data_IF_984080338075
#
_entry.id   IF_984080338075
#
_cell.length_a   1.000
_cell.length_b   1.000
_cell.length_c   1.000
_cell.angle_alpha   90.00
_cell.angle_beta   90.00
_cell.angle_gamma   90.00
#
_symmetry.space_group_name_H-M   'P 1'
#
loop_
_entity.id
_entity.type
_entity.pdbx_description
1 polymer ?
2 non-polymer ?
3 water ?
#
# COMPACT_ATOMS: atom_id res chain seq x y z
N UNK A 9 -2.91 -7.04 22.04
CA UNK A 9 -4.34 -6.62 22.23
C UNK A 9 -4.63 -5.29 21.44
N UNK A 10 -5.33 -4.34 22.07
CA UNK A 10 -5.82 -3.13 21.40
C UNK A 10 -4.72 -2.09 21.19
N UNK A 11 -4.90 -1.27 20.15
CA UNK A 11 -4.07 -0.10 19.84
C UNK A 11 -5.08 1.03 19.76
N UNK A 12 -5.24 1.76 20.87
CA UNK A 12 -6.23 2.83 20.97
C UNK A 12 -5.62 4.12 20.50
N UNK A 13 -6.30 4.78 19.55
CA UNK A 13 -5.90 6.08 19.02
C UNK A 13 -6.87 7.14 19.54
N UNK A 14 -6.35 8.15 20.24
CA UNK A 14 -7.18 9.27 20.74
C UNK A 14 -7.23 10.24 19.56
N UNK A 15 -8.25 11.10 19.50
CA UNK A 15 -8.43 12.03 18.35
C UNK A 15 -7.23 12.92 18.15
N UNK A 16 -6.95 13.76 19.14
CA UNK A 16 -5.86 14.73 19.07
C UNK A 16 -4.65 14.26 19.87
N UNK A 17 -3.52 14.88 19.57
CA UNK A 17 -2.28 14.73 20.33
C UNK A 17 -1.63 16.10 20.28
N UNK A 18 -1.03 16.52 21.40
CA UNK A 18 -0.34 17.82 21.43
C UNK A 18 1.19 17.69 21.36
N UNK A 19 1.67 16.51 20.93
CA UNK A 19 3.09 16.25 20.65
C UNK A 19 3.29 16.54 19.17
N UNK A 20 4.36 17.26 18.84
CA UNK A 20 4.73 17.58 17.46
C UNK A 20 5.35 16.32 16.81
N UNK A 21 4.95 16.04 15.57
CA UNK A 21 5.44 14.86 14.82
C UNK A 21 6.94 14.93 14.45
N UNK A 22 7.45 16.16 14.35
CA UNK A 22 8.84 16.46 14.06
C UNK A 22 9.78 15.82 15.11
N UNK A 23 9.39 15.85 16.38
CA UNK A 23 10.20 15.30 17.49
C UNK A 23 10.28 13.78 17.54
N UNK A 24 9.15 13.10 17.35
CA UNK A 24 9.08 11.61 17.42
C UNK A 24 9.48 10.84 16.14
N UNK A 25 9.69 11.55 15.03
CA UNK A 25 10.06 10.94 13.73
C UNK A 25 11.42 11.41 13.20
N UNK A 26 12.08 10.50 12.45
CA UNK A 26 13.34 10.78 11.73
C UNK A 26 13.05 10.68 10.23
N UNK A 27 13.49 11.70 9.51
CA UNK A 27 13.25 11.87 8.08
C UNK A 27 14.47 11.64 7.21
N UNK A 28 14.19 11.45 5.94
CA UNK A 28 15.19 11.31 4.91
C UNK A 28 14.48 11.54 3.57
N UNK A 29 15.22 12.04 2.59
CA UNK A 29 14.69 12.33 1.26
C UNK A 29 15.56 11.73 0.16
N UNK A 30 14.92 11.37 -0.95
CA UNK A 30 15.61 10.79 -2.10
C UNK A 30 14.95 11.29 -3.38
N UNK A 31 15.77 11.77 -4.30
CA UNK A 31 15.33 12.27 -5.59
C UNK A 31 15.40 11.15 -6.63
N UNK A 32 14.27 10.84 -7.27
CA UNK A 32 14.25 9.85 -8.36
C UNK A 32 14.73 10.51 -9.65
N UNK A 33 15.59 9.81 -10.38
CA UNK A 33 16.14 10.30 -11.66
C UNK A 33 15.00 10.41 -12.68
N UNK A 34 15.05 11.45 -13.52
CA UNK A 34 14.01 11.70 -14.50
C UNK A 34 14.49 11.68 -15.95
N UNK A 35 14.35 10.50 -16.58
CA UNK A 35 14.65 10.29 -18.00
C UNK A 35 13.33 9.97 -18.72
N UNK A 36 13.33 10.13 -20.04
CA UNK A 36 12.18 9.77 -20.90
C UNK A 36 11.78 8.29 -20.76
N UNK A 37 12.76 7.42 -20.52
CA UNK A 37 12.52 5.99 -20.31
C UNK A 37 11.92 5.63 -18.94
N UNK A 38 11.91 6.56 -17.97
CA UNK A 38 11.43 6.27 -16.61
C UNK A 38 10.59 7.37 -15.97
N UNK A 39 9.63 7.90 -16.73
CA UNK A 39 8.69 8.92 -16.22
C UNK A 39 7.70 8.22 -15.28
N UNK A 40 7.45 8.80 -14.12
CA UNK A 40 6.58 8.23 -13.09
C UNK A 40 5.48 9.22 -12.72
N UNK A 41 4.21 8.79 -12.79
CA UNK A 41 3.04 9.59 -12.38
C UNK A 41 2.69 9.35 -10.92
N UNK A 42 2.67 8.08 -10.53
CA UNK A 42 2.27 7.63 -9.21
C UNK A 42 3.27 6.58 -8.69
N UNK A 43 3.56 6.58 -7.39
CA UNK A 43 4.40 5.53 -6.79
C UNK A 43 3.42 4.73 -5.96
N UNK A 44 2.74 3.81 -6.63
CA UNK A 44 1.70 2.96 -6.03
C UNK A 44 2.20 1.98 -4.99
N UNK A 45 3.23 1.21 -5.35
CA UNK A 45 3.81 0.17 -4.49
C UNK A 45 5.33 0.17 -4.62
N UNK A 46 6.03 -0.14 -3.53
CA UNK A 46 7.50 -0.18 -3.51
C UNK A 46 8.04 -1.34 -2.65
N UNK A 47 9.08 -2.03 -3.16
CA UNK A 47 9.72 -3.17 -2.50
C UNK A 47 11.24 -3.14 -2.70
N UNK A 48 11.99 -3.57 -1.68
CA UNK A 48 13.45 -3.68 -1.76
C UNK A 48 13.81 -4.99 -2.46
N UNK A 49 14.95 -5.01 -3.15
CA UNK A 49 15.47 -6.22 -3.82
C UNK A 49 16.95 -5.99 -4.12
N UNK A 50 17.82 -6.62 -3.32
CA UNK A 50 19.28 -6.43 -3.38
C UNK A 50 19.47 -4.95 -2.97
N UNK A 51 20.23 -4.14 -3.73
CA UNK A 51 20.33 -2.69 -3.44
C UNK A 51 19.59 -1.90 -4.51
N UNK A 52 18.33 -2.30 -4.73
CA UNK A 52 17.43 -1.65 -5.70
C UNK A 52 16.03 -1.49 -5.13
N UNK A 53 15.28 -0.58 -5.75
CA UNK A 53 13.92 -0.24 -5.39
C UNK A 53 12.99 -0.62 -6.55
N UNK A 54 12.14 -1.63 -6.34
CA UNK A 54 11.12 -2.00 -7.32
C UNK A 54 9.95 -1.05 -7.09
N UNK A 55 9.59 -0.24 -8.09
CA UNK A 55 8.49 0.74 -8.02
C UNK A 55 7.46 0.45 -9.10
N UNK A 56 6.19 0.37 -8.70
CA UNK A 56 5.05 0.20 -9.60
C UNK A 56 4.29 1.52 -9.72
N UNK A 57 4.10 1.99 -10.94
CA UNK A 57 3.34 3.19 -11.25
C UNK A 57 1.96 2.68 -11.65
N UNK A 58 1.10 2.43 -10.66
CA UNK A 58 -0.26 1.90 -10.91
C UNK A 58 -1.22 2.84 -11.65
N UNK A 59 -0.83 4.11 -11.84
CA UNK A 59 -1.59 5.06 -12.63
C UNK A 59 -1.37 4.76 -14.13
N UNK A 60 -0.11 4.64 -14.56
CA UNK A 60 0.26 4.28 -15.95
C UNK A 60 0.59 2.80 -16.18
N UNK A 61 0.62 2.01 -15.10
CA UNK A 61 0.91 0.56 -15.11
C UNK A 61 2.27 0.16 -15.67
N UNK A 62 3.32 0.85 -15.25
CA UNK A 62 4.72 0.56 -15.60
C UNK A 62 5.43 0.07 -14.34
N UNK A 63 6.21 -1.00 -14.45
CA UNK A 63 6.98 -1.53 -13.33
C UNK A 63 8.43 -1.14 -13.58
N UNK A 64 9.00 -0.33 -12.68
CA UNK A 64 10.39 0.17 -12.81
C UNK A 64 11.34 -0.33 -11.75
N UNK A 65 12.64 -0.29 -12.07
CA UNK A 65 13.71 -0.61 -11.12
C UNK A 65 14.59 0.63 -11.00
N UNK A 66 14.70 1.12 -9.78
CA UNK A 66 15.56 2.23 -9.42
C UNK A 66 16.59 1.72 -8.42
N UNK A 67 17.63 2.53 -8.26
CA UNK A 67 18.76 2.24 -7.38
C UNK A 67 18.53 2.95 -6.04
N UNK A 68 19.25 2.51 -4.99
CA UNK A 68 19.22 3.15 -3.65
C UNK A 68 19.48 4.66 -3.75
N UNK A 69 20.40 5.03 -4.64
CA UNK A 69 20.75 6.42 -4.90
C UNK A 69 19.74 7.21 -5.75
N UNK A 70 18.68 6.55 -6.27
CA UNK A 70 17.65 7.17 -7.10
C UNK A 70 17.86 7.07 -8.61
N UNK A 71 18.92 6.39 -9.03
CA UNK A 71 19.23 6.20 -10.46
C UNK A 71 18.33 5.14 -11.06
N UNK A 72 17.94 5.33 -12.31
CA UNK A 72 17.11 4.37 -13.02
C UNK A 72 18.00 3.23 -13.50
N UNK A 73 17.61 1.99 -13.22
CA UNK A 73 18.36 0.80 -13.62
C UNK A 73 17.76 0.22 -14.89
N UNK A 74 16.47 -0.11 -14.86
CA UNK A 74 15.78 -0.72 -16.00
C UNK A 74 14.27 -0.87 -15.75
N UNK A 75 13.48 -1.05 -16.81
CA UNK A 75 12.04 -1.34 -16.71
C UNK A 75 11.84 -2.86 -16.75
N UNK A 76 10.89 -3.36 -15.97
CA UNK A 76 10.55 -4.79 -15.93
C UNK A 76 9.41 -4.99 -16.92
N UNK A 77 9.72 -5.59 -18.07
CA UNK A 77 8.74 -5.80 -19.14
C UNK A 77 8.39 -4.48 -19.79
N UNK A 78 7.19 -4.42 -20.36
CA UNK A 78 6.69 -3.17 -20.98
C UNK A 78 5.18 -3.24 -21.18
N UNK A 79 4.57 -2.11 -21.56
CA UNK A 79 3.13 -2.07 -21.83
C UNK A 79 2.85 -2.69 -23.18
N UNK A 80 1.69 -3.37 -23.28
CA UNK A 80 1.25 -4.00 -24.52
C UNK A 80 0.43 -5.25 -24.28
N UNK A 81 -0.19 -5.75 -25.35
CA UNK A 81 -1.06 -6.95 -25.31
C UNK A 81 -0.40 -8.30 -25.62
N UNK A 82 0.90 -8.32 -25.95
CA UNK A 82 1.60 -9.55 -26.28
C UNK A 82 2.04 -10.36 -25.06
N UNK A 83 2.76 -11.48 -25.30
CA UNK A 83 3.29 -12.23 -24.17
C UNK A 83 4.42 -11.45 -23.51
N UNK A 84 4.42 -11.37 -22.19
CA UNK A 84 5.41 -10.59 -21.43
C UNK A 84 5.12 -9.10 -21.31
N UNK A 85 4.00 -8.65 -21.91
CA UNK A 85 3.58 -7.25 -21.90
C UNK A 85 2.31 -7.14 -21.05
N UNK A 86 2.05 -5.95 -20.50
CA UNK A 86 0.92 -5.69 -19.59
C UNK A 86 0.12 -4.40 -19.83
N UNK A 87 -1.14 -4.37 -19.39
CA UNK A 87 -2.03 -3.19 -19.53
C UNK A 87 -2.28 -2.50 -18.19
N UNK A 88 -2.68 -3.26 -17.17
CA UNK A 88 -3.02 -2.69 -15.86
C UNK A 88 -2.59 -3.56 -14.66
N UNK A 89 -1.44 -3.22 -14.10
CA UNK A 89 -0.86 -3.87 -12.95
C UNK A 89 -1.46 -3.34 -11.64
N UNK A 90 -1.89 -4.26 -10.79
CA UNK A 90 -2.41 -3.97 -9.46
C UNK A 90 -1.39 -4.27 -8.36
N UNK A 91 -0.51 -5.25 -8.59
CA UNK A 91 0.49 -5.66 -7.59
C UNK A 91 1.58 -6.55 -8.18
N UNK A 92 2.57 -6.86 -7.35
CA UNK A 92 3.64 -7.82 -7.68
C UNK A 92 4.28 -8.37 -6.40
N UNK A 93 5.14 -9.36 -6.55
CA UNK A 93 5.89 -9.91 -5.40
C UNK A 93 7.15 -10.61 -5.88
N UNK A 94 8.08 -10.78 -4.95
CA UNK A 94 9.36 -11.44 -5.20
C UNK A 94 9.25 -12.76 -4.45
N UNK A 95 9.62 -13.89 -5.07
CA UNK A 95 9.53 -15.16 -4.36
C UNK A 95 10.55 -15.20 -3.23
N UNK A 96 10.32 -16.08 -2.26
CA UNK A 96 11.18 -16.22 -1.07
C UNK A 96 12.66 -16.51 -1.42
N UNK A 97 12.89 -17.29 -2.47
CA UNK A 97 14.26 -17.60 -2.94
C UNK A 97 14.93 -16.53 -3.82
N UNK A 98 14.19 -15.53 -4.26
CA UNK A 98 14.68 -14.46 -5.14
C UNK A 98 15.14 -15.01 -6.50
N UNK A 99 14.23 -15.76 -7.14
CA UNK A 99 14.38 -16.30 -8.49
C UNK A 99 13.59 -15.44 -9.47
N UNK A 100 12.32 -15.16 -9.12
CA UNK A 100 11.41 -14.41 -9.98
C UNK A 100 10.65 -13.27 -9.35
N UNK A 101 10.17 -12.38 -10.22
CA UNK A 101 9.29 -11.26 -9.87
C UNK A 101 7.99 -11.51 -10.66
N UNK A 102 6.88 -11.68 -9.95
CA UNK A 102 5.58 -12.01 -10.53
C UNK A 102 4.64 -10.82 -10.41
N UNK A 103 4.30 -10.21 -11.55
CA UNK A 103 3.38 -9.07 -11.59
C UNK A 103 1.99 -9.54 -12.04
N UNK A 104 0.94 -8.99 -11.42
CA UNK A 104 -0.47 -9.31 -11.68
C UNK A 104 -1.13 -8.23 -12.55
N UNK A 105 -1.52 -8.62 -13.76
CA UNK A 105 -2.21 -7.76 -14.72
C UNK A 105 -3.71 -8.05 -14.63
N UNK A 106 -4.45 -7.17 -13.93
CA UNK A 106 -5.94 -7.29 -13.80
C UNK A 106 -6.73 -6.95 -15.07
N UNK A 107 -6.11 -6.28 -16.03
CA UNK A 107 -6.77 -5.93 -17.29
C UNK A 107 -6.86 -7.14 -18.21
N UNK A 108 -5.77 -7.90 -18.32
CA UNK A 108 -5.69 -9.08 -19.20
C UNK A 108 -5.81 -10.44 -18.49
N UNK A 109 -6.14 -10.43 -17.18
CA UNK A 109 -6.36 -11.66 -16.38
C UNK A 109 -5.20 -12.64 -16.46
N UNK A 110 -3.99 -12.12 -16.22
CA UNK A 110 -2.77 -12.93 -16.24
C UNK A 110 -1.72 -12.48 -15.21
N UNK A 111 -0.80 -13.40 -14.95
CA UNK A 111 0.34 -13.22 -14.03
C UNK A 111 1.56 -13.30 -14.92
N UNK A 112 2.47 -12.34 -14.83
CA UNK A 112 3.71 -12.36 -15.64
C UNK A 112 4.91 -12.54 -14.72
N UNK A 113 5.75 -13.52 -15.05
CA UNK A 113 6.94 -13.86 -14.29
C UNK A 113 8.16 -13.35 -15.03
N UNK A 114 8.96 -12.53 -14.34
CA UNK A 114 10.23 -12.00 -14.83
C UNK A 114 11.34 -12.49 -13.92
N UNK A 115 12.59 -12.44 -14.42
CA UNK A 115 13.79 -12.87 -13.68
C UNK A 115 14.11 -11.83 -12.60
N UNK A 116 14.34 -12.30 -11.38
CA UNK A 116 14.67 -11.40 -10.25
C UNK A 116 16.05 -10.76 -10.36
N UNK A 117 16.96 -11.42 -11.08
CA UNK A 117 18.34 -10.95 -11.28
C UNK A 117 18.47 -10.02 -12.50
N UNK A 118 18.19 -10.52 -13.71
CA UNK A 118 18.35 -9.73 -14.98
C UNK A 118 17.11 -9.03 -15.56
N UNK A 119 15.94 -9.25 -14.95
CA UNK A 119 14.63 -8.60 -15.33
C UNK A 119 13.98 -9.00 -16.67
N UNK A 120 14.53 -10.03 -17.34
CA UNK A 120 13.99 -10.53 -18.60
C UNK A 120 12.74 -11.37 -18.31
N UNK A 121 11.89 -11.51 -19.32
CA UNK A 121 10.63 -12.26 -19.21
C UNK A 121 10.90 -13.78 -19.20
N UNK A 122 10.24 -14.49 -18.27
CA UNK A 122 10.35 -15.95 -18.12
C UNK A 122 9.13 -16.65 -18.72
N UNK A 123 7.94 -16.37 -18.17
CA UNK A 123 6.68 -16.96 -18.64
C UNK A 123 5.45 -16.28 -18.06
N UNK A 124 4.28 -16.54 -18.65
CA UNK A 124 3.01 -15.96 -18.16
C UNK A 124 1.93 -17.02 -18.04
N UNK A 125 1.09 -16.87 -17.02
CA UNK A 125 -0.04 -17.77 -16.75
C UNK A 125 -1.29 -16.93 -16.52
N UNK A 126 -2.45 -17.58 -16.60
CA UNK A 126 -3.72 -16.88 -16.34
C UNK A 126 -3.99 -16.87 -14.86
N UNK A 127 -4.64 -15.79 -14.40
CA UNK A 127 -5.06 -15.68 -13.02
C UNK A 127 -6.06 -16.78 -12.80
N UNK A 128 -5.97 -17.48 -11.66
CA UNK A 128 -6.91 -18.56 -11.39
C UNK A 128 -8.37 -18.12 -11.11
N UNK A 129 -8.55 -16.86 -10.72
CA UNK A 129 -9.85 -16.29 -10.35
C UNK A 129 -9.72 -14.75 -10.26
N UNK A 130 -10.82 -14.05 -9.95
CA UNK A 130 -10.78 -12.59 -9.81
C UNK A 130 -9.99 -12.20 -8.54
N UNK A 131 -8.85 -11.54 -8.76
CA UNK A 131 -7.92 -11.16 -7.69
C UNK A 131 -7.01 -10.02 -8.15
N UNK A 132 -6.50 -9.22 -7.20
CA UNK A 132 -5.61 -8.07 -7.50
C UNK A 132 -4.21 -8.11 -6.85
N UNK A 133 -4.05 -8.89 -5.80
CA UNK A 133 -2.85 -8.85 -4.99
C UNK A 133 -2.54 -10.23 -4.40
N UNK A 134 -1.24 -10.58 -4.35
CA UNK A 134 -0.75 -11.89 -3.88
C UNK A 134 0.61 -11.81 -3.16
N UNK A 135 0.88 -12.80 -2.29
CA UNK A 135 2.17 -12.92 -1.57
C UNK A 135 2.50 -14.37 -1.21
N UNK A 136 3.79 -14.72 -1.28
CA UNK A 136 4.23 -16.08 -0.96
C UNK A 136 4.40 -16.23 0.54
N UNK A 137 3.71 -17.21 1.12
CA UNK A 137 3.83 -17.56 2.55
C UNK A 137 5.16 -18.27 2.74
N UNK A 138 5.75 -18.19 3.94
CA UNK A 138 7.08 -18.79 4.21
C UNK A 138 7.18 -20.27 3.80
N UNK A 139 6.11 -21.04 4.00
CA UNK A 139 6.09 -22.45 3.57
C UNK A 139 6.11 -22.67 2.04
N UNK A 140 5.84 -21.63 1.24
CA UNK A 140 5.90 -21.71 -0.22
C UNK A 140 4.57 -21.49 -0.94
N UNK A 141 3.47 -21.69 -0.22
CA UNK A 141 2.14 -21.50 -0.78
C UNK A 141 1.86 -20.01 -0.97
N UNK A 142 0.83 -19.71 -1.74
CA UNK A 142 0.52 -18.34 -2.15
C UNK A 142 -0.77 -17.85 -1.49
N UNK A 143 -0.74 -16.62 -0.94
CA UNK A 143 -1.93 -15.98 -0.37
C UNK A 143 -2.40 -14.95 -1.38
N UNK A 144 -3.64 -15.09 -1.83
CA UNK A 144 -4.30 -14.17 -2.78
C UNK A 144 -5.54 -13.59 -2.10
N UNK A 145 -5.97 -12.42 -2.56
CA UNK A 145 -7.23 -11.82 -2.09
C UNK A 145 -8.32 -12.27 -3.06
N UNK A 146 -9.56 -12.32 -2.60
CA UNK A 146 -10.74 -12.70 -3.41
C UNK A 146 -11.60 -11.49 -3.78
N UNK A 147 -11.56 -11.09 -5.05
CA UNK A 147 -12.40 -9.98 -5.57
C UNK A 147 -13.68 -10.50 -6.28
N UNK A 148 -14.36 -11.47 -5.65
CA UNK A 148 -15.59 -12.06 -6.20
C UNK A 148 -16.77 -11.84 -5.25
N UNK A 149 -17.96 -11.70 -5.84
CA UNK A 149 -19.24 -11.46 -5.14
C UNK A 149 -20.45 -12.25 -5.72
N UNK A 150 -20.17 -13.22 -6.61
CA UNK A 150 -21.17 -13.97 -7.37
C UNK A 150 -21.57 -15.29 -6.66
N UNK A 151 -22.03 -16.30 -7.41
CA UNK A 151 -22.42 -17.63 -6.88
C UNK A 151 -21.26 -18.40 -6.23
N UNK A 152 -20.11 -18.40 -6.92
CA UNK A 152 -18.82 -19.03 -6.51
C UNK A 152 -18.53 -19.10 -4.99
N UNK A 153 -17.97 -20.23 -4.51
CA UNK A 153 -17.60 -20.39 -3.07
C UNK A 153 -16.57 -19.36 -2.64
N UNK A 154 -15.65 -19.05 -3.55
CA UNK A 154 -14.62 -18.04 -3.33
C UNK A 154 -15.20 -16.63 -3.06
N UNK A 155 -16.42 -16.36 -3.54
CA UNK A 155 -17.12 -15.09 -3.29
C UNK A 155 -17.54 -14.88 -1.83
N UNK A 156 -17.60 -15.96 -1.02
CA UNK A 156 -17.95 -15.91 0.41
C UNK A 156 -16.74 -15.77 1.37
N UNK A 157 -15.56 -15.50 0.83
CA UNK A 157 -14.35 -15.30 1.62
C UNK A 157 -13.58 -14.08 1.13
N UNK A 158 -12.76 -13.52 2.01
CA UNK A 158 -11.93 -12.36 1.67
C UNK A 158 -10.62 -12.77 0.97
N UNK A 159 -9.98 -13.85 1.45
CA UNK A 159 -8.70 -14.37 0.92
C UNK A 159 -8.76 -15.87 0.67
N UNK A 160 -7.76 -16.37 -0.05
CA UNK A 160 -7.64 -17.80 -0.37
C UNK A 160 -6.17 -18.21 -0.48
N UNK A 161 -5.84 -19.38 0.04
CA UNK A 161 -4.48 -19.91 -0.01
C UNK A 161 -4.43 -21.01 -1.06
N UNK A 162 -3.49 -20.92 -2.00
CA UNK A 162 -3.31 -21.92 -3.07
C UNK A 162 -1.88 -22.43 -3.09
N UNK A 163 -1.70 -23.58 -3.73
CA UNK A 163 -0.36 -24.15 -3.91
C UNK A 163 0.37 -23.41 -5.05
N UNK A 164 1.61 -23.82 -5.30
CA UNK A 164 2.46 -23.36 -6.41
C UNK A 164 1.68 -23.23 -7.74
N UNK A 165 0.90 -24.26 -8.04
CA UNK A 165 0.16 -24.43 -9.31
C UNK A 165 -1.20 -23.68 -9.38
N UNK A 166 -1.61 -23.03 -8.29
CA UNK A 166 -2.89 -22.25 -8.15
C UNK A 166 -4.15 -23.06 -7.72
N UNK A 167 -4.01 -24.34 -7.41
CA UNK A 167 -5.14 -25.14 -6.89
C UNK A 167 -5.39 -24.65 -5.46
N UNK A 168 -6.66 -24.45 -5.11
CA UNK A 168 -7.06 -23.89 -3.81
C UNK A 168 -6.82 -24.89 -2.68
N UNK A 169 -6.07 -24.47 -1.65
CA UNK A 169 -5.80 -25.30 -0.47
C UNK A 169 -6.87 -25.01 0.59
N UNK A 170 -7.01 -23.73 0.97
CA UNK A 170 -8.05 -23.32 1.93
C UNK A 170 -8.51 -21.89 1.72
N UNK A 171 -9.79 -21.64 1.98
CA UNK A 171 -10.40 -20.33 1.90
C UNK A 171 -10.26 -19.72 3.29
N UNK A 172 -9.95 -18.42 3.34
CA UNK A 172 -9.65 -17.70 4.58
C UNK A 172 -10.50 -16.46 4.77
N UNK A 174 -14.17 -15.19 6.59
CA UNK A 174 -15.56 -15.11 6.16
C UNK A 174 -15.95 -13.67 5.79
N UNK A 175 -16.60 -13.51 4.63
CA UNK A 175 -17.04 -12.20 4.08
C UNK A 175 -18.57 -12.12 4.12
N UNK A 176 -19.08 -11.37 5.09
CA UNK A 176 -20.54 -11.23 5.28
C UNK A 176 -21.15 -10.27 4.28
N UNK A 177 -20.61 -9.06 4.20
CA UNK A 177 -21.05 -8.05 3.25
C UNK A 177 -20.40 -8.33 1.91
N UNK A 178 -21.22 -8.63 0.90
CA UNK A 178 -20.75 -8.94 -0.46
C UNK A 178 -21.22 -7.86 -1.42
N UNK A 179 -20.28 -7.36 -2.23
CA UNK A 179 -20.57 -6.31 -3.21
C UNK A 179 -19.51 -6.24 -4.29
N UNK A 180 -19.90 -5.63 -5.41
CA UNK A 180 -19.00 -5.34 -6.52
C UNK A 180 -18.10 -4.16 -6.23
N UNK A 181 -18.55 -3.29 -5.30
CA UNK A 181 -17.84 -2.08 -4.90
C UNK A 181 -16.99 -2.34 -3.64
N UNK A 182 -15.67 -2.10 -3.75
CA UNK A 182 -14.68 -2.24 -2.66
C UNK A 182 -14.28 -0.87 -2.17
N UNK A 183 -14.01 -0.72 -0.88
CA UNK A 183 -13.67 0.59 -0.31
C UNK A 183 -12.23 0.78 0.15
N UNK A 184 -11.61 -0.26 0.72
CA UNK A 184 -10.25 -0.18 1.26
C UNK A 184 -9.14 -0.04 0.23
N UNK A 185 -7.87 -0.21 0.65
CA UNK A 185 -6.74 -0.11 -0.30
C UNK A 185 -6.70 -1.30 -1.23
N UNK A 186 -5.97 -1.17 -2.34
CA UNK A 186 -5.83 -2.24 -3.33
C UNK A 186 -4.91 -3.36 -2.85
N UNK A 187 -3.86 -2.98 -2.12
CA UNK A 187 -2.88 -3.90 -1.50
C UNK A 187 -3.24 -3.99 0.00
N UNK A 189 -2.42 -6.92 1.95
CA UNK A 189 -1.63 -8.07 2.38
C UNK A 189 -0.18 -7.59 2.41
N UNK A 190 0.54 -7.93 3.49
CA UNK A 190 1.95 -7.55 3.64
C UNK A 190 2.76 -8.53 4.50
N UNK A 191 4.08 -8.36 4.46
CA UNK A 191 5.04 -9.14 5.22
C UNK A 191 5.75 -8.31 6.30
N UNK A 192 6.14 -9.01 7.37
CA UNK A 192 6.96 -8.50 8.47
C UNK A 192 7.83 -9.71 8.80
N UNK A 193 9.06 -9.69 8.29
CA UNK A 193 9.96 -10.83 8.39
C UNK A 193 9.38 -11.85 7.43
N UNK A 194 9.24 -13.08 7.92
CA UNK A 194 8.67 -14.22 7.16
C UNK A 194 7.13 -14.30 7.19
N UNK A 195 6.51 -13.78 8.26
CA UNK A 195 5.05 -13.80 8.44
C UNK A 195 4.30 -12.87 7.51
N UNK A 196 3.15 -13.35 7.04
CA UNK A 196 2.27 -12.65 6.14
C UNK A 196 1.02 -12.24 6.93
N UNK A 197 0.63 -10.99 6.79
CA UNK A 197 -0.51 -10.42 7.47
C UNK A 197 -1.53 -9.93 6.47
N UNK A 198 -2.79 -9.83 6.90
CA UNK A 198 -3.90 -9.40 6.03
C UNK A 198 -5.00 -8.69 6.81
N UNK A 199 -5.81 -7.89 6.12
CA UNK A 199 -6.92 -7.14 6.74
C UNK A 199 -8.00 -6.70 5.76
N UNK A 200 -9.19 -6.42 6.29
CA UNK A 200 -10.37 -6.06 5.51
C UNK A 200 -10.90 -4.67 5.86
N UNK A 201 -11.71 -4.06 4.97
CA UNK A 201 -12.18 -2.70 5.28
C UNK A 201 -13.16 -2.54 6.42
N UNK A 202 -13.85 -3.62 6.84
CA UNK A 202 -14.90 -3.54 7.89
C UNK A 202 -14.61 -4.39 9.13
N UNK A 203 -13.33 -4.44 9.48
CA UNK A 203 -12.85 -5.21 10.64
C UNK A 203 -11.48 -4.64 11.05
N UNK A 204 -11.46 -3.82 12.10
CA UNK A 204 -10.22 -3.19 12.59
C UNK A 204 -9.35 -4.20 13.32
N UNK A 205 -8.84 -5.14 12.54
CA UNK A 205 -8.01 -6.24 13.04
C UNK A 205 -7.05 -6.67 11.93
N UNK A 206 -5.78 -6.87 12.30
CA UNK A 206 -4.77 -7.39 11.38
C UNK A 206 -4.52 -8.83 11.81
N UNK A 207 -4.67 -9.75 10.86
CA UNK A 207 -4.51 -11.18 11.09
C UNK A 207 -3.22 -11.69 10.46
N UNK A 208 -2.49 -12.52 11.19
CA UNK A 208 -1.28 -13.19 10.67
C UNK A 208 -1.86 -14.42 9.99
N UNK A 209 -1.69 -14.53 8.67
CA UNK A 209 -2.28 -15.64 7.89
C UNK A 209 -1.23 -16.62 7.38
N UNK A 210 -1.38 -17.89 7.77
CA UNK A 210 -0.56 -19.01 7.29
C UNK A 210 -1.46 -19.97 6.52
N UNK A 211 -0.92 -21.11 6.09
CA UNK A 211 -1.71 -22.11 5.36
C UNK A 211 -2.85 -22.70 6.22
N UNK A 212 -2.59 -22.99 7.50
CA UNK A 212 -3.59 -23.57 8.44
C UNK A 212 -3.82 -22.71 9.68
N UNK A 213 -3.83 -21.38 9.51
CA UNK A 213 -3.99 -20.43 10.63
C UNK A 213 -4.58 -19.06 10.26
N UNK A 214 -5.44 -18.55 11.15
CA UNK A 214 -5.90 -17.16 11.14
C UNK A 214 -5.80 -16.79 12.61
N UNK A 215 -4.81 -15.95 12.94
CA UNK A 215 -4.53 -15.53 14.32
C UNK A 215 -4.40 -14.02 14.33
N UNK A 216 -5.24 -13.31 15.12
CA UNK A 216 -5.13 -11.85 15.13
C UNK A 216 -3.81 -11.40 15.76
N UNK A 217 -3.19 -10.37 15.18
CA UNK A 217 -1.92 -9.79 15.64
C UNK A 217 -2.08 -8.36 16.21
N UNK A 218 -2.97 -7.55 15.65
CA UNK A 218 -3.27 -6.19 16.17
C UNK A 218 -4.74 -5.89 15.98
N UNK A 219 -5.34 -5.16 16.90
CA UNK A 219 -6.71 -4.65 16.76
C UNK A 219 -6.70 -3.14 17.06
N UNK A 220 -7.53 -2.38 16.37
CA UNK A 220 -7.57 -0.92 16.52
C UNK A 220 -8.92 -0.41 16.99
N UNK A 221 -8.87 0.75 17.63
CA UNK A 221 -10.04 1.52 18.04
C UNK A 221 -9.60 2.97 17.94
N UNK A 222 -10.50 3.82 17.46
CA UNK A 222 -10.25 5.25 17.29
C UNK A 222 -11.31 5.99 18.08
N UNK A 223 -10.92 7.06 18.77
CA UNK A 223 -11.86 7.84 19.58
C UNK A 223 -12.87 8.53 18.65
N UNK A 224 -14.15 8.45 19.04
CA UNK A 224 -15.24 9.10 18.32
C UNK A 224 -15.60 8.58 16.93
N UNK A 225 -15.15 7.38 16.59
CA UNK A 225 -15.43 6.76 15.29
C UNK A 225 -15.16 5.27 15.33
N UNK A 226 -15.61 4.60 14.28
CA UNK A 226 -15.46 3.16 14.15
C UNK A 226 -15.69 2.78 12.69
N UNK A 227 -15.45 1.51 12.37
CA UNK A 227 -15.83 0.94 11.08
C UNK A 227 -17.38 0.91 10.95
N UNK A 228 -17.91 0.94 9.71
CA UNK A 228 -19.37 0.85 9.53
C UNK A 228 -19.94 -0.49 9.96
N UNK A 229 -21.17 -0.49 10.46
CA UNK A 229 -21.86 -1.75 10.85
C UNK A 229 -22.29 -2.50 9.60
N UNK A 230 -22.67 -3.76 9.75
CA UNK A 230 -23.16 -4.56 8.62
C UNK A 230 -24.49 -4.01 8.09
N UNK A 231 -25.35 -3.55 9.00
CA UNK A 231 -26.66 -2.96 8.64
C UNK A 231 -26.54 -1.65 7.87
N UNK A 232 -25.61 -0.79 8.28
CA UNK A 232 -25.34 0.47 7.57
C UNK A 232 -24.91 0.21 6.12
N UNK A 233 -24.04 -0.79 5.93
CA UNK A 233 -23.54 -1.18 4.60
C UNK A 233 -24.66 -1.70 3.69
N UNK A 234 -25.43 -2.67 4.17
CA UNK A 234 -26.57 -3.23 3.41
C UNK A 234 -27.68 -2.23 3.02
N UNK A 235 -27.98 -1.28 3.93
CA UNK A 235 -28.99 -0.26 3.67
C UNK A 235 -28.53 0.72 2.58
N UNK A 236 -27.30 1.22 2.72
CA UNK A 236 -26.71 2.17 1.75
C UNK A 236 -26.18 1.52 0.45
N UNK A 237 -26.22 0.19 0.34
CA UNK A 237 -25.76 -0.55 -0.84
C UNK A 237 -26.83 -1.38 -1.54
N UNK A 238 -28.08 -1.36 -1.05
CA UNK A 238 -29.18 -2.19 -1.58
C UNK A 238 -28.74 -3.67 -1.64
N UNK A 239 -28.23 -4.16 -0.52
CA UNK A 239 -27.72 -5.55 -0.37
C UNK A 239 -26.58 -5.84 -1.36
N UNK A 240 -25.65 -4.89 -1.51
CA UNK A 240 -24.49 -5.06 -2.40
C UNK A 240 -24.61 -4.63 -3.85
N UNK A 241 -25.82 -4.28 -4.29
CA UNK A 241 -26.07 -3.89 -5.69
C UNK A 241 -25.58 -2.48 -6.05
N UNK A 242 -25.70 -1.51 -5.13
CA UNK A 242 -25.34 -0.09 -5.37
C UNK A 242 -24.07 0.35 -4.64
N UNK A 243 -23.48 1.45 -5.12
CA UNK A 243 -22.25 1.99 -4.55
C UNK A 243 -22.53 2.83 -3.28
N UNK A 244 -22.32 2.19 -2.15
CA UNK A 244 -22.38 2.79 -0.79
C UNK A 244 -21.32 3.85 -0.48
N UNK A 245 -20.20 3.84 -1.20
CA UNK A 245 -19.06 4.76 -0.96
C UNK A 245 -19.43 6.23 -0.74
N UNK A 246 -20.44 6.74 -1.45
CA UNK A 246 -20.89 8.14 -1.29
C UNK A 246 -21.51 8.32 0.08
N UNK A 247 -22.47 7.46 0.41
CA UNK A 247 -23.14 7.52 1.72
C UNK A 247 -22.19 7.28 2.89
N UNK A 248 -21.21 6.40 2.68
CA UNK A 248 -20.19 6.09 3.69
C UNK A 248 -19.36 7.33 4.06
N UNK A 249 -18.99 8.10 3.05
CA UNK A 249 -18.20 9.35 3.25
C UNK A 249 -19.00 10.44 3.99
N UNK A 250 -20.32 10.45 3.81
CA UNK A 250 -21.21 11.39 4.52
C UNK A 250 -21.34 11.09 6.02
N UNK A 251 -21.05 9.85 6.44
CA UNK A 251 -21.18 9.44 7.85
C UNK A 251 -19.94 9.71 8.69
N UNK A 252 -20.13 9.61 10.00
CA UNK A 252 -19.07 9.74 10.99
C UNK A 252 -18.13 8.52 11.02
N UNK A 253 -18.53 7.39 10.41
CA UNK A 253 -17.72 6.15 10.35
C UNK A 253 -16.37 6.31 9.63
N UNK A 254 -15.52 5.29 9.73
CA UNK A 254 -14.23 5.26 9.05
C UNK A 254 -14.48 4.88 7.59
N UNK A 255 -14.23 5.84 6.69
CA UNK A 255 -14.44 5.70 5.25
C UNK A 255 -13.48 4.71 4.56
N UNK A 256 -12.19 4.84 4.86
CA UNK A 256 -11.08 4.07 4.29
C UNK A 256 -10.00 3.95 5.36
N UNK A 257 -9.18 2.90 5.30
CA UNK A 257 -7.99 2.81 6.18
C UNK A 257 -6.96 1.85 5.60
N UNK A 258 -5.69 2.27 5.59
CA UNK A 258 -4.59 1.41 5.12
C UNK A 258 -3.58 1.28 6.25
N UNK A 259 -2.87 0.16 6.28
CA UNK A 259 -1.86 -0.11 7.32
C UNK A 259 -0.54 -0.54 6.69
N UNK A 260 0.53 0.05 7.22
CA UNK A 260 1.90 -0.32 6.85
C UNK A 260 2.63 -0.60 8.17
N UNK A 261 3.29 -1.74 8.22
CA UNK A 261 3.98 -2.18 9.44
C UNK A 261 5.47 -2.44 9.16
N UNK A 262 6.31 -2.14 10.16
CA UNK A 262 7.76 -2.42 10.13
C UNK A 262 8.10 -3.14 11.45
N UNK A 263 9.38 -3.37 11.72
CA UNK A 263 9.82 -4.00 12.99
C UNK A 263 9.64 -3.08 14.20
N UNK A 264 9.78 -1.77 13.99
CA UNK A 264 9.74 -0.77 15.07
C UNK A 264 8.44 0.00 15.24
N UNK A 265 7.71 0.23 14.15
CA UNK A 265 6.47 1.02 14.16
C UNK A 265 5.34 0.48 13.27
N UNK A 266 4.21 1.19 13.31
CA UNK A 266 3.03 0.82 12.55
C UNK A 266 2.20 2.10 12.28
N UNK A 267 2.07 2.46 11.01
CA UNK A 267 1.33 3.67 10.55
C UNK A 267 -0.02 3.24 10.02
N UNK A 268 -1.05 4.01 10.36
CA UNK A 268 -2.43 3.75 9.94
C UNK A 268 -3.03 5.01 9.32
N UNK A 269 -3.09 5.08 7.99
CA UNK A 269 -3.78 6.19 7.32
C UNK A 269 -5.22 5.80 7.23
N UNK A 270 -6.11 6.78 7.41
CA UNK A 270 -7.55 6.56 7.32
C UNK A 270 -8.34 7.84 6.99
N UNK A 272 -12.16 10.01 7.61
CA UNK A 272 -13.27 10.24 8.54
C UNK A 272 -13.81 11.64 8.32
N UNK A 273 -15.13 11.78 8.24
CA UNK A 273 -15.78 13.08 7.99
C UNK A 273 -15.13 13.81 6.79
N UNK A 274 -14.83 13.06 5.72
CA UNK A 274 -14.18 13.57 4.50
C UNK A 274 -12.74 14.13 4.65
N UNK A 275 -12.04 13.82 5.75
CA UNK A 275 -10.65 14.33 6.02
C UNK A 275 -9.67 13.19 6.28
N UNK A 276 -8.42 13.36 5.82
CA UNK A 276 -7.37 12.33 5.97
C UNK A 276 -6.62 12.46 7.30
N UNK A 277 -6.46 11.35 8.00
CA UNK A 277 -5.74 11.27 9.29
C UNK A 277 -4.65 10.22 9.24
N UNK A 278 -3.69 10.31 10.16
CA UNK A 278 -2.64 9.30 10.31
C UNK A 278 -2.31 9.02 11.77
N UNK A 279 -2.37 7.74 12.13
CA UNK A 279 -2.08 7.23 13.46
C UNK A 279 -0.74 6.53 13.42
N UNK A 280 0.18 6.97 14.28
CA UNK A 280 1.53 6.41 14.41
C UNK A 280 1.52 5.59 15.68
N UNK A 281 2.02 4.35 15.64
CA UNK A 281 2.17 3.51 16.84
C UNK A 281 3.64 3.11 17.00
N UNK A 282 4.22 3.41 18.18
CA UNK A 282 5.62 3.07 18.50
C UNK A 282 5.56 1.79 19.32
N UNK A 283 5.98 0.69 18.70
CA UNK A 283 5.96 -0.63 19.33
C UNK A 283 6.84 -0.75 20.55
N UNK A 284 7.98 -0.04 20.56
CA UNK A 284 8.93 -0.10 21.69
C UNK A 284 8.37 0.53 22.97
N UNK A 285 7.82 1.74 22.85
CA UNK A 285 7.20 2.44 23.99
C UNK A 285 5.73 2.09 24.24
N UNK A 286 5.02 1.54 23.24
CA UNK A 286 3.58 1.21 23.28
C UNK A 286 2.74 2.51 23.35
N UNK A 287 3.07 3.47 22.49
CA UNK A 287 2.38 4.76 22.48
C UNK A 287 1.83 5.14 21.11
N UNK A 288 0.61 5.67 21.09
CA UNK A 288 -0.05 6.12 19.84
C UNK A 288 -0.07 7.64 19.74
N UNK A 289 -0.07 8.13 18.50
CA UNK A 289 -0.11 9.57 18.18
C UNK A 289 -0.95 9.73 16.94
N UNK A 290 -2.02 10.53 17.00
CA UNK A 290 -2.95 10.72 15.88
C UNK A 290 -2.92 12.16 15.39
N UNK A 291 -2.87 12.34 14.07
CA UNK A 291 -2.77 13.66 13.42
C UNK A 291 -3.64 13.76 12.17
N UNK A 292 -4.38 14.89 12.00
CA UNK A 292 -4.98 15.10 10.67
C UNK A 292 -3.81 15.38 9.72
N UNK A 293 -3.81 14.81 8.53
CA UNK A 293 -2.68 15.01 7.58
C UNK A 293 -2.36 16.51 7.30
N UNK A 294 -3.38 17.38 7.32
CA UNK A 294 -3.14 18.84 7.17
C UNK A 294 -2.14 19.37 8.23
N UNK A 295 -2.26 18.86 9.46
CA UNK A 295 -1.37 19.24 10.56
C UNK A 295 -0.03 18.51 10.40
N UNK A 296 -0.08 17.19 10.16
CA UNK A 296 1.10 16.30 10.00
C UNK A 296 2.13 16.82 8.98
N UNK A 297 1.67 17.16 7.79
CA UNK A 297 2.56 17.65 6.72
C UNK A 297 3.20 19.03 6.99
N UNK A 298 2.46 19.94 7.64
CA UNK A 298 3.00 21.25 8.06
C UNK A 298 4.02 21.10 9.23
N UNK A 299 3.78 20.18 10.15
CA UNK A 299 4.72 19.90 11.27
C UNK A 299 6.07 19.34 10.80
N UNK A 300 6.07 18.49 9.78
CA UNK A 300 7.32 17.95 9.19
C UNK A 300 7.95 18.84 8.11
N UNK A 301 7.27 19.93 7.74
CA UNK A 301 7.73 20.91 6.73
C UNK A 301 7.93 20.28 5.35
N UNK A 302 6.87 19.61 4.86
CA UNK A 302 6.86 18.92 3.54
C UNK A 302 5.69 19.31 2.59
N UNK A 303 4.98 20.41 2.88
CA UNK A 303 3.93 20.95 2.00
C UNK A 303 2.65 20.17 1.78
N UNK A 304 2.74 19.11 0.96
CA UNK A 304 1.64 18.19 0.60
C UNK A 304 2.04 16.77 0.85
N UNK A 305 1.10 15.97 1.36
CA UNK A 305 1.31 14.55 1.59
C UNK A 305 -0.02 13.91 1.21
N UNK A 306 -0.20 13.70 -0.09
CA UNK A 306 -1.46 13.16 -0.65
C UNK A 306 -1.73 11.70 -0.29
N UNK A 307 -0.67 10.89 -0.24
CA UNK A 307 -0.80 9.48 0.07
C UNK A 307 0.54 8.83 0.44
N UNK A 308 0.45 7.73 1.18
CA UNK A 308 1.59 6.90 1.51
C UNK A 308 1.62 5.74 0.54
N UNK A 309 2.79 5.49 -0.07
CA UNK A 309 2.98 4.33 -0.94
C UNK A 309 2.91 3.11 -0.05
N UNK A 310 2.39 2.03 -0.61
CA UNK A 310 2.35 0.76 0.11
C UNK A 310 3.79 0.21 0.01
N UNK A 311 4.23 -0.48 1.06
CA UNK A 311 5.61 -0.96 1.23
C UNK A 311 6.51 -0.02 2.04
N UNK A 312 7.65 -0.54 2.49
CA UNK A 312 8.66 0.20 3.24
C UNK A 312 10.08 -0.19 2.79
N UNK A 313 11.07 0.60 3.21
CA UNK A 313 12.48 0.43 2.81
C UNK A 313 13.38 0.63 4.04
N UNK A 314 14.01 -0.45 4.54
CA UNK A 314 14.86 -0.40 5.75
C UNK A 314 14.03 0.21 6.91
N UNK A 315 12.81 -0.32 7.07
CA UNK A 315 11.82 0.13 8.05
C UNK A 315 11.35 1.62 7.91
N UNK A 316 11.58 2.26 6.74
CA UNK A 316 11.12 3.63 6.47
C UNK A 316 9.85 3.58 5.62
N UNK A 317 8.84 4.36 6.01
CA UNK A 317 7.58 4.50 5.27
C UNK A 317 7.86 5.46 4.12
N UNK A 318 7.28 5.19 2.95
CA UNK A 318 7.52 5.97 1.73
C UNK A 318 6.30 6.82 1.37
N UNK A 319 6.53 8.06 0.98
CA UNK A 319 5.47 8.98 0.55
C UNK A 319 6.00 9.86 -0.59
N UNK A 320 5.51 9.68 -1.83
CA UNK A 320 6.01 10.50 -2.93
C UNK A 320 5.42 11.90 -2.86
N UNK A 321 6.25 12.90 -3.15
CA UNK A 321 5.90 14.31 -3.10
C UNK A 321 6.01 14.91 -4.50
N UNK A 322 5.00 15.69 -4.92
CA UNK A 322 4.93 16.27 -6.25
C UNK A 322 5.83 17.51 -6.30
N UNK A 323 6.80 17.50 -7.22
CA UNK A 323 7.80 18.58 -7.33
C UNK A 323 7.16 19.94 -7.61
N UNK A 324 6.45 20.07 -8.74
CA UNK A 324 5.85 21.35 -9.12
C UNK A 324 4.94 21.95 -8.05
N UNK A 325 4.13 21.11 -7.42
CA UNK A 325 3.21 21.53 -6.35
C UNK A 325 4.00 22.17 -5.19
N UNK A 326 5.10 21.52 -4.81
CA UNK A 326 6.00 22.01 -3.76
C UNK A 326 6.85 23.22 -4.18
N UNK A 327 7.31 23.24 -5.43
CA UNK A 327 8.11 24.38 -5.94
C UNK A 327 7.30 25.69 -5.92
N UNK A 328 6.02 25.61 -6.23
CA UNK A 328 5.10 26.76 -6.13
C UNK A 328 4.93 27.19 -4.66
N UNK A 330 7.22 26.68 -2.31
CA UNK A 330 8.53 27.30 -2.05
C UNK A 330 8.55 28.72 -2.60
N UNK A 331 8.06 28.90 -3.84
CA UNK A 331 7.91 30.20 -4.49
C UNK A 331 7.04 31.19 -3.72
N UNK A 332 6.05 30.66 -2.98
CA UNK A 332 5.18 31.44 -2.07
C UNK A 332 5.70 31.49 -0.61
N UNK A 333 7.01 31.32 -0.42
CA UNK A 333 7.63 31.39 0.90
C UNK A 333 7.23 30.32 1.90
N UNK A 334 7.03 29.09 1.44
CA UNK A 334 6.68 28.00 2.34
C UNK A 334 7.96 27.59 3.05
N UNK A 335 7.85 27.47 4.37
CA UNK A 335 8.98 27.14 5.25
C UNK A 335 9.26 25.62 5.21
N UNK A 336 10.00 25.19 4.17
CA UNK A 336 10.38 23.76 3.96
C UNK A 336 11.50 23.23 4.84
N UNK A 337 11.64 21.90 4.87
CA UNK A 337 12.72 21.19 5.59
C UNK A 337 14.05 21.48 4.85
N UNK A 338 15.15 21.62 5.61
CA UNK A 338 16.47 21.94 5.05
C UNK A 338 16.88 21.00 3.92
N UNK A 339 16.85 19.69 4.20
CA UNK A 339 17.25 18.71 3.18
C UNK A 339 16.26 18.58 2.01
N UNK A 340 14.95 18.78 2.25
CA UNK A 340 13.95 18.75 1.17
C UNK A 340 14.15 19.92 0.22
N UNK A 341 14.29 21.12 0.79
CA UNK A 341 14.52 22.37 0.05
C UNK A 341 15.80 22.32 -0.80
N UNK A 342 16.85 21.69 -0.27
CA UNK A 342 18.15 21.47 -0.97
C UNK A 342 17.93 20.65 -2.25
N UNK A 343 17.18 19.54 -2.15
CA UNK A 343 16.82 18.72 -3.32
C UNK A 343 15.80 19.41 -4.25
N UNK A 344 14.88 20.17 -3.66
CA UNK A 344 13.81 20.90 -4.39
C UNK A 344 14.39 22.06 -5.26
N UNK A 345 15.46 22.69 -4.76
CA UNK A 345 16.16 23.78 -5.46
C UNK A 345 16.90 23.28 -6.71
N UNK A 346 17.47 22.06 -6.64
CA UNK A 346 18.13 21.41 -7.80
C UNK A 346 17.19 20.55 -8.69
N UNK A 347 15.88 20.57 -8.41
CA UNK A 347 14.88 19.81 -9.17
C UNK A 347 14.19 20.71 -10.18
N UNK A 348 14.01 20.18 -11.39
CA UNK A 348 13.26 20.84 -12.44
C UNK A 348 11.77 20.68 -12.15
N UNK A 349 10.95 21.58 -12.69
CA UNK A 349 9.49 21.54 -12.52
C UNK A 349 8.85 20.22 -13.04
N UNK A 350 9.49 19.60 -14.03
CA UNK A 350 9.01 18.36 -14.66
C UNK A 350 9.52 17.08 -13.99
N UNK A 351 10.41 17.19 -13.01
CA UNK A 351 11.02 15.99 -12.38
C UNK A 351 10.05 15.08 -11.61
N UNK A 352 10.37 13.78 -11.60
CA UNK A 352 9.62 12.76 -10.87
C UNK A 352 9.56 13.07 -9.38
N UNK A 353 8.68 12.37 -8.68
CA UNK A 353 8.47 12.56 -7.25
C UNK A 353 9.74 12.45 -6.41
N UNK A 354 9.85 13.34 -5.41
CA UNK A 354 10.89 13.26 -4.39
C UNK A 354 10.24 12.39 -3.29
N UNK A 355 10.86 11.25 -3.00
CA UNK A 355 10.34 10.33 -1.96
C UNK A 355 10.73 10.81 -0.56
N UNK A 356 9.77 10.71 0.35
CA UNK A 356 9.94 10.98 1.76
C UNK A 356 10.06 9.62 2.42
N UNK A 357 11.19 9.39 3.09
CA UNK A 357 11.41 8.21 3.91
C UNK A 357 11.26 8.69 5.34
N UNK A 358 10.29 8.11 6.08
CA UNK A 358 9.97 8.51 7.46
C UNK A 358 9.64 7.31 8.35
N UNK A 359 10.07 7.36 9.60
CA UNK A 359 9.79 6.31 10.60
C UNK A 359 9.93 6.88 12.01
N UNK A 360 9.52 6.07 12.99
CA UNK A 360 9.67 6.45 14.40
C UNK A 360 11.15 6.29 14.72
N UNK A 361 11.75 7.35 15.29
CA UNK A 361 13.16 7.30 15.70
C UNK A 361 13.27 6.53 17.02
N UNK A 362 14.37 5.79 17.18
CA UNK A 362 14.67 5.09 18.45
C UNK A 362 15.63 5.96 19.26
#
# INVERSE_FOLDING_TARGET
GKELHESSTIISFKEHTDVNADSILELSFLKLQTKDSCLVKNVGLIRELNNCLLILDSANSNLYVFNKSGAFVNQIGQKGSGPGEYILLSSFFVDNNKNYIAAIDIAQDKVLYYNATDFSFLYERRLPFSTSCCLQLEDGNLLWNSREYTDSKLSDFYFVVTDSLFDIIDYKXNKEFKSGYTTGPSQXIYKVGTNVFAYTPFDLTIYRVGTSEIVPAHSFSFEGTDIPSLDFLNKTSNQGNSNYLYDLIQSDYISYYCVEETERDLFVCYXKNKEKYIGLYDKNTDRTYNYPIKIFQDQLKVGELNYFSIGSVDDYHVAPLDVLSLKDXAGNGYVFDDKLSELLTISNEEDNSILLFVRIKK
#
